data_IF_935934272726
#
_entry.id   IF_935934272726
#
_cell.length_a   1.000
_cell.length_b   1.000
_cell.length_c   1.000
_cell.angle_alpha   90.00
_cell.angle_beta   90.00
_cell.angle_gamma   90.00
#
_symmetry.space_group_name_H-M   'P 1'
#
loop_
_entity.id
_entity.type
_entity.pdbx_description
1 polymer ?
#
# COMPACT_ATOMS: atom_id res chain seq x y z
N UNK A 1 13.54 -9.08 -23.06
CA UNK A 1 12.10 -9.79 -22.20
C UNK A 1 12.23 -8.41 -21.49
N UNK A 2 10.73 -8.05 -21.23
CA UNK A 2 10.45 -6.80 -20.80
C UNK A 2 10.15 -6.94 -19.39
N UNK A 3 10.99 -6.46 -18.54
CA UNK A 3 11.06 -5.81 -17.61
C UNK A 3 10.40 -5.19 -16.49
N UNK A 4 9.31 -5.56 -16.17
CA UNK A 4 7.73 -4.45 -15.74
C UNK A 4 8.41 -3.30 -15.19
N UNK A 5 9.79 -3.76 -14.57
CA UNK A 5 10.23 -2.11 -13.76
C UNK A 5 11.34 -2.20 -13.84
N UNK A 6 12.03 -0.98 -14.38
CA UNK A 6 13.59 -0.65 -14.36
C UNK A 6 14.05 -0.49 -12.56
N UNK A 7 15.47 -0.82 -12.66
CA UNK A 7 15.77 -0.51 -11.13
C UNK A 7 15.62 0.93 -11.39
N UNK A 8 15.43 0.79 -9.35
CA UNK A 8 14.73 2.47 -9.17
C UNK A 8 16.03 2.75 -8.89
N UNK A 9 16.50 4.14 -9.14
CA UNK A 9 17.91 4.64 -8.41
C UNK A 9 17.25 4.96 -7.31
N UNK A 10 18.46 4.88 -6.21
CA UNK A 10 18.32 4.78 -4.78
C UNK A 10 17.86 6.08 -4.66
N UNK A 11 18.55 7.22 -5.26
CA UNK A 11 18.37 8.82 -5.19
C UNK A 11 17.00 8.99 -5.50
N UNK A 12 16.31 8.33 -6.14
CA UNK A 12 14.71 8.71 -6.28
C UNK A 12 13.81 8.01 -5.25
N UNK A 13 14.35 6.60 -4.87
CA UNK A 13 13.86 6.01 -3.69
C UNK A 13 13.75 6.97 -2.62
N UNK A 14 14.51 7.17 -2.18
CA UNK A 14 15.11 8.24 -0.88
C UNK A 14 14.28 9.22 -0.99
N UNK A 15 13.74 10.10 -2.23
CA UNK A 15 12.79 10.94 -2.01
C UNK A 15 11.85 10.69 -2.17
N UNK A 16 11.22 9.51 -2.41
CA UNK A 16 9.99 8.92 -2.15
C UNK A 16 9.44 8.93 -1.24
N UNK A 17 10.16 8.04 -0.25
CA UNK A 17 10.62 8.11 1.27
C UNK A 17 9.88 9.09 2.06
N UNK A 18 10.69 9.85 1.81
CA UNK A 18 10.88 11.52 2.49
C UNK A 18 9.51 11.83 1.92
N UNK A 19 9.12 11.83 1.17
CA UNK A 19 7.69 12.05 0.22
C UNK A 19 6.97 11.31 1.56
N UNK A 20 7.00 10.23 1.67
CA UNK A 20 5.71 9.46 1.96
C UNK A 20 5.78 9.70 3.50
N UNK A 21 6.93 10.22 4.42
CA UNK A 21 6.87 10.31 5.53
C UNK A 21 6.39 11.65 5.91
N UNK A 22 6.53 13.14 5.01
CA UNK A 22 5.77 13.69 4.83
C UNK A 22 4.25 13.91 4.51
N UNK A 23 4.05 13.08 3.78
CA UNK A 23 2.56 12.63 3.25
C UNK A 23 1.86 12.10 4.82
N UNK A 24 2.26 11.09 5.94
CA UNK A 24 2.57 10.66 6.90
C UNK A 24 1.80 11.68 8.15
N UNK A 25 2.74 12.47 7.96
CA UNK A 25 2.49 13.64 8.88
C UNK A 25 1.51 14.55 8.79
N UNK A 26 0.98 14.15 7.47
CA UNK A 26 -0.48 15.61 6.34
C UNK A 26 -1.27 15.26 7.46
N UNK A 27 -2.38 16.17 7.35
CA UNK A 27 -4.02 16.41 8.11
C UNK A 27 -4.33 15.63 7.27
N UNK A 28 -4.44 15.57 5.98
CA UNK A 28 -5.03 14.77 4.77
C UNK A 28 -4.79 13.19 5.52
N UNK A 29 -3.52 12.59 5.53
CA UNK A 29 -3.43 11.05 5.95
C UNK A 29 -4.19 11.04 7.46
N UNK A 30 -4.14 11.72 8.59
CA UNK A 30 -4.70 11.98 9.43
C UNK A 30 -6.03 11.76 9.29
N UNK A 31 -6.64 12.63 8.57
CA UNK A 31 -8.18 12.40 8.53
C UNK A 31 -8.45 10.84 7.89
N UNK A 32 -7.82 10.67 7.24
CA UNK A 32 -7.67 9.57 6.06
C UNK A 32 -7.72 7.82 6.65
N UNK A 33 -7.36 7.95 7.91
CA UNK A 33 -6.90 7.03 8.84
C UNK A 33 -8.17 6.61 9.78
N UNK A 34 -8.65 8.55 10.16
CA UNK A 34 -9.60 8.36 11.36
C UNK A 34 -10.32 7.83 11.65
N UNK A 35 -10.83 6.70 10.10
CA UNK A 35 -12.41 5.77 10.82
C UNK A 35 -11.68 4.92 11.21
N UNK A 36 -10.66 4.28 11.06
CA UNK A 36 -9.47 3.10 11.42
C UNK A 36 -9.98 1.76 10.70
N UNK A 37 -10.10 1.72 9.51
CA UNK A 37 -10.90 0.88 8.77
C UNK A 37 -9.77 0.37 7.68
N UNK A 38 -9.13 -0.72 7.44
CA UNK A 38 -8.22 -1.25 6.68
C UNK A 38 -8.80 -1.27 5.12
N UNK A 39 -8.26 -0.73 4.01
CA UNK A 39 -9.11 -0.75 2.71
C UNK A 39 -9.04 -2.13 2.11
N UNK A 40 -8.59 -2.70 2.61
CA UNK A 40 -8.56 -4.11 1.86
C UNK A 40 -9.79 -4.77 3.01
N UNK A 41 -9.25 -5.20 3.95
CA UNK A 41 -9.79 -6.11 4.40
C UNK A 41 -11.34 -5.59 5.19
N UNK A 42 -11.47 -4.37 5.67
CA UNK A 42 -12.49 -3.67 5.85
C UNK A 42 -12.63 -4.00 7.69
N UNK A 43 -11.66 -4.42 8.25
CA UNK A 43 -11.62 -4.31 9.64
C UNK A 43 -11.27 -3.50 10.15
N UNK A 44 -12.28 -3.21 11.40
CA UNK A 44 -11.54 -1.48 12.10
C UNK A 44 -11.17 -1.89 13.26
N UNK A 45 -9.39 -1.73 12.95
CA UNK A 45 -8.12 -2.19 13.61
C UNK A 45 -7.89 -1.05 14.74
N UNK A 46 -8.48 0.44 14.19
CA UNK A 46 -7.86 1.37 14.88
C UNK A 46 -6.89 2.54 14.03
N UNK A 47 -7.31 3.74 14.28
CA UNK A 47 -6.60 4.63 13.43
C UNK A 47 -4.86 4.16 13.45
N UNK A 48 -3.96 3.71 15.01
CA UNK A 48 -2.61 3.93 15.33
C UNK A 48 -2.63 2.30 14.56
N UNK A 49 -3.56 1.29 14.38
CA UNK A 49 -2.87 0.26 13.39
C UNK A 49 -3.15 0.21 11.73
N UNK A 50 -3.41 1.13 11.24
CA UNK A 50 -3.41 1.78 10.03
C UNK A 50 -2.06 2.04 9.51
N UNK A 51 -1.31 1.31 8.65
CA UNK A 51 -0.13 1.68 8.09
C UNK A 51 -0.03 2.56 6.79
N UNK A 52 0.27 2.97 6.12
CA UNK A 52 0.56 3.55 4.57
C UNK A 52 0.71 2.81 3.64
N UNK A 53 0.36 1.97 2.88
CA UNK A 53 0.37 1.02 1.56
C UNK A 53 0.62 2.10 0.40
N UNK A 54 1.32 1.87 -0.77
CA UNK A 54 1.46 2.09 -1.98
C UNK A 54 1.17 0.96 -1.98
N UNK A 55 0.09 1.59 -3.38
CA UNK A 55 -0.99 0.60 -4.12
C UNK A 55 0.22 -0.09 -5.01
N UNK A 56 1.45 1.19 -6.02
CA UNK A 56 1.93 0.66 -6.71
C UNK A 56 3.52 0.55 -5.63
N UNK A 57 3.96 -0.12 -5.18
CA UNK A 57 5.30 -0.08 -4.44
C UNK A 57 6.40 0.69 -4.81
N UNK A 58 6.79 1.48 -4.04
CA UNK A 58 8.24 2.39 -4.25
C UNK A 58 8.92 1.73 -5.03
N UNK A 59 9.43 0.58 -4.43
CA UNK A 59 10.24 -0.77 -5.50
C UNK A 59 10.00 -1.00 -6.74
N UNK A 60 8.56 -0.55 -7.12
CA UNK A 60 8.36 -1.03 -8.56
C UNK A 60 7.81 0.38 -8.85
N UNK A 61 8.58 1.29 -8.79
CA UNK A 61 8.14 2.91 -9.39
C UNK A 61 7.23 3.29 -9.02
N UNK A 62 6.59 3.15 -7.74
CA UNK A 62 5.31 3.67 -7.09
C UNK A 62 5.92 5.42 -6.65
N UNK A 63 5.09 5.99 -6.63
CA UNK A 63 5.23 7.47 -5.84
C UNK A 63 4.40 7.52 -4.52
N UNK A 64 4.77 8.27 -3.69
CA UNK A 64 4.38 8.87 -2.86
C UNK A 64 3.54 10.05 -3.02
N UNK A 65 2.24 9.69 -3.64
CA UNK A 65 1.42 10.57 -3.81
C UNK A 65 0.11 10.14 -2.84
N UNK A 66 -0.99 11.29 -3.29
CA UNK A 66 -2.23 10.67 -2.45
C UNK A 66 -3.09 9.87 -2.83
N UNK A 67 -2.78 9.63 -4.25
CA UNK A 67 -3.74 8.61 -5.68
C UNK A 67 -2.83 7.57 -5.39
N UNK A 68 -1.81 7.27 -5.11
CA UNK A 68 -0.62 5.89 -4.78
C UNK A 68 -0.68 5.07 -3.10
N UNK A 69 -1.88 6.04 -2.45
CA UNK A 69 -1.27 5.52 -0.70
C UNK A 69 -2.71 5.00 -0.33
N UNK A 70 -2.90 4.57 0.29
CA UNK A 70 -4.42 3.93 1.19
C UNK A 70 -3.44 3.26 2.38
N UNK A 71 -4.82 3.46 3.23
CA UNK A 71 -4.39 3.32 4.82
C UNK A 71 -4.81 1.13 4.99
N UNK A 72 -4.01 0.52 4.94
CA UNK A 72 -4.12 -0.43 5.20
C UNK A 72 -3.55 -1.37 6.68
N UNK A 73 -4.31 -2.44 7.38
CA UNK A 73 -3.94 -2.94 8.41
C UNK A 73 -2.53 -3.61 8.29
N UNK A 74 -1.95 -3.62 9.33
CA UNK A 74 -0.13 -4.29 9.23
C UNK A 74 -0.43 -5.43 8.30
N UNK A 75 -1.43 -6.58 9.10
CA UNK A 75 -1.58 -8.14 8.21
C UNK A 75 -2.19 -7.69 6.80
N UNK A 76 -2.54 -6.74 6.14
CA UNK A 76 -3.03 -6.88 4.70
C UNK A 76 -1.32 -6.15 4.09
N UNK A 77 -0.97 -5.41 4.69
CA UNK A 77 0.64 -4.86 4.22
C UNK A 77 1.39 -6.24 3.96
N UNK A 78 1.86 -6.72 5.01
CA UNK A 78 2.49 -7.53 5.09
C UNK A 78 2.52 -8.74 4.07
N UNK A 79 1.22 -9.04 4.16
CA UNK A 79 1.06 -9.91 2.71
C UNK A 79 0.64 -9.66 1.60
N UNK A 80 0.36 -8.57 1.38
CA UNK A 80 0.56 -7.72 0.15
C UNK A 80 2.20 -7.48 -0.03
N UNK A 81 2.50 -7.28 0.15
CA UNK A 81 4.22 -7.10 0.29
C UNK A 81 4.62 -5.99 -0.99
N UNK A 82 5.27 -6.74 -1.41
CA UNK A 82 5.64 -5.33 -3.09
C UNK A 82 4.46 -6.23 -4.12
N UNK A 83 3.82 -6.39 -4.31
CA UNK A 83 2.66 -7.11 -5.25
C UNK A 83 1.97 -5.56 -5.85
N UNK A 84 1.96 -5.46 -6.85
CA UNK A 84 1.07 -4.32 -7.91
C UNK A 84 -0.06 -5.01 -8.07
N UNK A 85 -1.20 -3.47 -8.29
CA UNK A 85 -2.37 -4.02 -8.07
C UNK A 85 -3.23 -5.26 -9.11
N UNK A 86 -2.18 -5.54 -9.77
CA UNK A 86 -2.96 -7.15 -10.24
C UNK A 86 -2.78 -7.97 -10.03
N UNK A 87 -1.33 -7.70 -9.54
CA UNK A 87 -0.49 -9.47 -8.30
C UNK A 87 -1.94 -9.51 -7.47
N UNK A 88 -2.24 -8.28 -6.41
CA UNK A 88 -2.56 -8.31 -5.42
C UNK A 88 -4.53 -8.82 -5.31
N UNK A 89 -4.86 -8.40 -6.29
CA UNK A 89 -6.07 -9.04 -7.11
C UNK A 89 -6.22 -10.24 -7.29
N UNK A 90 -5.50 -10.63 -7.59
CA UNK A 90 -5.41 -11.96 -8.41
C UNK A 90 -5.36 -12.51 -6.89
N UNK A 91 -4.48 -12.68 -5.72
CA UNK A 91 -3.75 -13.30 -4.63
C UNK A 91 -5.26 -12.99 -4.33
N UNK A 92 -5.87 -12.23 -3.87
CA UNK A 92 -7.32 -11.69 -3.11
C UNK A 92 -8.36 -12.63 -3.74
N UNK A 93 -8.51 -12.65 -4.98
CA UNK A 93 -9.23 -13.56 -5.96
C UNK A 93 -9.39 -15.02 -5.37
N UNK A 94 -7.71 -15.78 -5.63
CA UNK A 94 -7.68 -16.90 -5.14
C UNK A 94 -8.01 -17.21 -4.01
N UNK A 95 -7.69 -16.37 -2.35
CA UNK A 95 -8.09 -16.41 -1.22
C UNK A 95 -9.59 -16.87 -1.15
N UNK A 96 -10.72 -16.06 -1.88
CA UNK A 96 -11.79 -15.95 -2.25
C UNK A 96 -12.04 -17.39 -2.68
N UNK A 97 -11.62 -17.79 -3.44
CA UNK A 97 -12.00 -19.10 -4.80
C UNK A 97 -11.85 -20.36 -3.59
N UNK A 98 -11.15 -20.28 -2.80
CA UNK A 98 -10.50 -21.56 -1.94
C UNK A 98 -11.29 -21.05 -0.80
N UNK A 99 -11.51 -20.29 -0.44
CA UNK A 99 -13.17 -19.63 0.75
C UNK A 99 -14.45 -20.31 0.45
N UNK A 100 -14.85 -21.01 -1.18
CA UNK A 100 -15.64 -21.32 -1.43
C UNK A 100 -15.97 -22.49 -1.50
N UNK A 101 -14.98 -23.40 -0.98
CA UNK A 101 -14.80 -24.71 -1.30
C UNK A 101 -15.28 -25.62 -0.42
#
# INVERSE_FOLDING_TARGET
MTDYYAPIDPDALKRERERARALRASQWWKRRIADGVCVYCRRRVGARALTMDHVVPLGRGGRSVRANVVAACKACNTRKQSLVPVEWEEYLRSLDDAGEA
#
